data_IF_817859225984
#
_entry.id   IF_817859225984
#
_cell.length_a   1.000
_cell.length_b   1.000
_cell.length_c   1.000
_cell.angle_alpha   90.00
_cell.angle_beta   90.00
_cell.angle_gamma   90.00
#
_symmetry.space_group_name_H-M   'P 1'
#
loop_
_entity.id
_entity.type
_entity.pdbx_description
1 polymer ?
#
# COMPACT_ATOMS: atom_id res chain seq x y z
N UNK A 1 -8.66 8.22 6.23
CA UNK A 1 -7.35 7.94 6.71
C UNK A 1 -6.73 7.62 6.18
N UNK A 2 -5.51 8.51 6.30
CA UNK A 2 -4.05 8.43 5.70
C UNK A 2 -3.09 8.40 6.48
N UNK A 3 -1.88 7.48 5.72
CA UNK A 3 -1.05 6.36 6.14
C UNK A 3 0.28 6.95 5.53
N UNK A 4 1.42 6.82 6.61
CA UNK A 4 2.52 7.99 5.67
C UNK A 4 3.94 6.78 6.53
N UNK A 5 4.86 6.14 5.30
CA UNK A 5 5.93 5.80 4.68
C UNK A 5 5.97 4.12 5.59
N UNK A 6 4.84 3.47 5.05
CA UNK A 6 4.83 1.91 5.05
C UNK A 6 5.27 1.72 3.68
N UNK A 7 6.81 1.44 4.14
CA UNK A 7 8.01 0.84 2.86
C UNK A 7 8.12 -0.39 2.68
N UNK A 8 7.77 -1.27 3.57
CA UNK A 8 7.81 -2.79 3.26
C UNK A 8 6.32 -3.45 2.72
N UNK A 9 6.55 -4.43 2.05
CA UNK A 9 5.70 -4.87 1.57
C UNK A 9 4.39 -5.46 2.53
N UNK A 10 4.66 -6.44 3.56
CA UNK A 10 4.34 -6.56 4.39
C UNK A 10 2.99 -5.68 5.36
N UNK A 11 4.23 -3.97 5.52
CA UNK A 11 2.99 -3.11 6.04
C UNK A 11 2.11 -2.20 5.14
N UNK A 12 2.59 -2.68 3.76
CA UNK A 12 1.78 -2.05 2.70
C UNK A 12 0.52 -3.03 2.48
N UNK A 13 1.01 -3.93 2.94
CA UNK A 13 -0.45 -5.23 2.74
C UNK A 13 -1.14 -5.07 3.94
N UNK A 14 -0.87 -4.85 4.60
CA UNK A 14 -1.24 -4.51 6.43
C UNK A 14 -2.45 -3.39 6.49
N UNK A 15 -1.92 -2.67 5.57
CA UNK A 15 -2.56 -0.75 5.57
C UNK A 15 -3.60 -1.08 4.61
N UNK A 16 -3.56 -1.87 3.49
CA UNK A 16 -4.52 -2.25 2.33
C UNK A 16 -5.52 -2.86 3.13
N UNK A 17 -5.31 -3.68 3.77
CA UNK A 17 -6.41 -5.01 4.42
C UNK A 17 -7.29 -4.12 5.41
N UNK A 18 -6.55 -2.51 6.15
CA UNK A 18 -7.50 -2.01 7.00
C UNK A 18 -8.22 -1.36 6.16
N UNK A 19 -8.35 -0.94 4.89
CA UNK A 19 -8.84 -0.46 3.70
C UNK A 19 -9.07 1.36 4.50
N UNK A 20 -7.73 1.43 4.50
CA UNK A 20 -6.95 3.26 4.32
C UNK A 20 -7.48 3.68 3.60
N UNK A 21 -7.72 4.94 3.32
CA UNK A 21 -7.89 5.92 1.88
C UNK A 21 -7.05 5.97 0.80
N UNK A 22 -5.56 6.25 1.68
CA UNK A 22 -4.36 6.54 1.28
C UNK A 22 -3.18 6.17 1.31
N UNK A 23 -2.07 5.74 0.60
CA UNK A 23 -0.99 5.28 1.34
C UNK A 23 0.11 6.08 0.51
N UNK A 24 0.83 6.74 1.34
CA UNK A 24 2.35 7.72 1.00
C UNK A 24 3.25 6.86 1.25
N UNK A 25 4.16 6.47 0.29
CA UNK A 25 5.75 5.49 0.74
C UNK A 25 6.39 5.96 -0.16
N UNK A 26 8.40 5.92 0.00
CA UNK A 26 9.47 6.12 -0.42
C UNK A 26 9.15 4.84 -1.68
N UNK A 27 8.43 3.84 -1.55
CA UNK A 27 8.69 2.67 -2.78
C UNK A 27 7.38 2.30 -3.17
N UNK A 28 6.80 3.37 -3.98
CA UNK A 28 5.51 3.52 -4.81
C UNK A 28 5.48 2.24 -5.94
N UNK A 29 6.88 1.74 -6.36
CA UNK A 29 7.31 0.54 -7.37
C UNK A 29 6.32 -0.32 -6.64
N UNK A 30 6.57 -0.67 -5.40
CA UNK A 30 6.14 -1.60 -4.75
C UNK A 30 5.02 -2.38 -4.32
N UNK A 31 4.29 -0.57 -3.83
CA UNK A 31 2.80 -0.21 -4.01
C UNK A 31 1.76 -0.51 -4.53
N UNK A 32 2.38 -0.37 -6.11
CA UNK A 32 1.34 -0.51 -7.26
C UNK A 32 1.65 -1.83 -7.46
N UNK A 33 3.06 -2.73 -7.33
CA UNK A 33 2.80 -4.14 -7.74
C UNK A 33 2.18 -4.87 -7.66
N UNK A 34 1.81 -4.44 -5.62
CA UNK A 34 0.79 -5.42 -4.86
C UNK A 34 -0.83 -5.04 -5.64
N UNK A 35 -0.76 -3.52 -5.90
CA UNK A 35 -2.30 -3.33 -5.26
C UNK A 35 -2.81 -4.12 -7.23
N UNK A 36 -1.85 -3.66 -8.19
CA UNK A 36 -1.77 -4.77 -9.14
C UNK A 36 -2.68 -6.29 -9.16
N UNK A 37 -1.52 -6.76 -8.69
CA UNK A 37 -1.55 -8.59 -7.93
C UNK A 37 -3.20 -8.49 -7.40
N UNK A 38 -3.48 -7.68 -6.61
CA UNK A 38 -4.75 -7.50 -5.88
C UNK A 38 -5.82 -7.44 -6.89
N UNK A 39 -6.05 -6.95 -8.07
CA UNK A 39 -6.64 -6.71 -9.51
C UNK A 39 -7.57 -5.40 -8.58
N UNK A 40 -6.36 -4.52 -7.76
CA UNK A 40 -7.07 -3.23 -7.58
C UNK A 40 -6.51 -2.59 -8.66
N UNK A 41 -7.66 -1.45 -8.90
CA UNK A 41 -6.36 -0.25 -10.18
C UNK A 41 -6.53 1.08 -9.33
#
# INVERSE_FOLDING_TARGET
IEVWNPDEPKEMMKMIRLGVDSIGTNRPDILLNLLRKMNMR
#
